data_IF_296094492967
#
_entry.id   IF_296094492967
#
_cell.length_a   1.000
_cell.length_b   1.000
_cell.length_c   1.000
_cell.angle_alpha   90.00
_cell.angle_beta   90.00
_cell.angle_gamma   90.00
#
_symmetry.space_group_name_H-M   'P 1'
#
loop_
_entity.id
_entity.type
_entity.pdbx_description
1 polymer ?
#
# COMPACT_ATOMS: atom_id res chain seq x y z
N UNK A 1 -41.48 4.09 -10.30
CA UNK A 1 -40.22 3.19 -10.17
C UNK A 1 -39.23 3.95 -9.71
N UNK A 2 -38.72 3.94 -9.09
CA UNK A 2 -37.38 4.44 -8.19
C UNK A 2 -36.56 4.47 -9.27
N UNK A 3 -36.51 5.68 -10.06
CA UNK A 3 -35.07 5.45 -10.58
C UNK A 3 -33.28 5.84 -10.32
N UNK A 4 -33.30 5.65 -8.75
CA UNK A 4 -32.42 5.77 -8.39
C UNK A 4 -31.79 4.84 -7.01
N UNK A 5 -32.31 3.21 -7.56
CA UNK A 5 -31.95 2.49 -6.69
C UNK A 5 -30.64 1.67 -7.29
N UNK A 6 -30.20 0.93 -6.49
CA UNK A 6 -29.09 0.18 -6.53
C UNK A 6 -29.28 -1.36 -5.62
N UNK A 7 -28.63 -2.44 -6.36
CA UNK A 7 -28.89 -3.56 -5.44
C UNK A 7 -26.96 -3.91 -5.49
N UNK A 8 -26.33 -4.41 -4.85
CA UNK A 8 -25.29 -4.96 -3.97
C UNK A 8 -25.49 -6.83 -4.02
N UNK A 9 -24.93 -7.51 -5.48
CA UNK A 9 -25.39 -9.00 -5.31
C UNK A 9 -23.84 -9.49 -5.10
N UNK A 10 -23.89 -10.37 -3.85
CA UNK A 10 -22.37 -11.45 -3.61
C UNK A 10 -22.72 -12.85 -4.47
N UNK A 11 -21.63 -13.54 -4.70
CA UNK A 11 -21.38 -14.66 -5.08
C UNK A 11 -22.45 -15.66 -4.94
N UNK A 12 -22.55 -15.62 -3.68
CA UNK A 12 -23.47 -16.86 -2.77
C UNK A 12 -24.62 -16.70 -2.91
N UNK A 13 -24.94 -15.55 -3.68
CA UNK A 13 -26.66 -15.11 -3.80
C UNK A 13 -27.38 -14.22 -3.10
N UNK A 14 -26.80 -13.57 -2.31
CA UNK A 14 -26.99 -12.17 -1.22
C UNK A 14 -27.35 -11.58 -1.81
N UNK A 15 -28.40 -10.37 -1.82
CA UNK A 15 -29.00 -9.31 -2.50
C UNK A 15 -29.29 -8.15 -1.14
N UNK A 16 -28.02 -7.19 -1.56
CA UNK A 16 -28.50 -5.97 -0.57
C UNK A 16 -28.89 -5.06 -1.24
N UNK A 17 -30.51 -3.91 -1.20
CA UNK A 17 -30.85 -3.18 -1.81
C UNK A 17 -30.77 -1.74 -1.15
N UNK A 18 -30.50 -1.14 -2.11
CA UNK A 18 -29.93 0.81 -1.30
C UNK A 18 -30.25 1.52 -2.68
N UNK A 19 -30.09 2.90 -2.14
CA UNK A 19 -30.02 4.40 -2.77
C UNK A 19 -28.32 4.45 -3.84
N UNK A 20 -28.68 4.51 -5.02
CA UNK A 20 -27.31 5.13 -5.72
C UNK A 20 -26.99 5.98 -4.85
N UNK A 21 -25.91 7.04 -4.86
CA UNK A 21 -25.15 8.11 -4.54
C UNK A 21 -23.87 8.43 -5.13
N UNK A 22 -23.34 7.68 -6.27
CA UNK A 22 -22.99 7.93 -7.22
C UNK A 22 -22.43 7.63 -8.59
N UNK A 23 -22.20 7.29 -9.44
CA UNK A 23 -22.38 6.84 -10.48
C UNK A 23 -23.18 5.68 -10.93
N UNK A 24 -24.45 5.83 -11.63
CA UNK A 24 -25.59 4.17 -11.78
C UNK A 24 -24.87 3.42 -12.71
N UNK A 25 -24.50 2.96 -12.45
CA UNK A 25 -23.79 2.05 -13.60
C UNK A 25 -22.95 0.19 -12.68
N UNK A 26 -23.05 -0.81 -13.67
CA UNK A 26 -22.68 -1.74 -13.21
C UNK A 26 -21.17 -2.11 -13.09
N UNK A 27 -20.30 -3.03 -12.28
CA UNK A 27 -19.24 -2.92 -11.46
C UNK A 27 -19.36 -4.32 -10.93
N UNK A 28 -18.17 -4.93 -10.64
CA UNK A 28 -17.89 -5.87 -10.34
C UNK A 28 -16.84 -6.52 -9.66
N UNK A 29 -16.28 -6.81 -8.77
CA UNK A 29 -15.23 -6.93 -8.12
C UNK A 29 -15.27 -7.92 -6.42
N UNK A 30 -13.74 -7.93 -5.53
CA UNK A 30 -13.74 -8.94 -4.64
C UNK A 30 -14.16 -7.49 -3.74
N UNK A 31 -15.48 -8.25 -3.10
CA UNK A 31 -16.15 -7.53 -1.89
C UNK A 31 -15.39 -7.54 -0.53
N UNK A 32 -14.97 -6.58 -0.16
CA UNK A 32 -14.38 -6.25 1.20
C UNK A 32 -14.70 -5.04 2.11
N UNK A 33 -14.25 -5.05 3.08
CA UNK A 33 -14.78 -4.23 4.40
C UNK A 33 -13.29 -3.72 5.23
N UNK A 34 -13.90 -2.32 5.33
CA UNK A 34 -12.26 -1.39 6.23
C UNK A 34 -13.30 -0.88 7.78
N UNK A 35 -12.72 -0.96 8.99
CA UNK A 35 -12.98 -0.76 10.06
C UNK A 35 -12.50 1.10 10.12
N UNK A 36 -12.09 1.54 9.44
CA UNK A 36 -11.64 2.83 9.43
C UNK A 36 -12.90 3.84 9.72
N UNK A 37 -12.95 4.94 10.94
CA UNK A 37 -13.98 5.42 10.99
C UNK A 37 -13.95 6.95 10.47
N UNK A 38 -12.24 7.10 10.16
CA UNK A 38 -11.95 8.50 9.34
C UNK A 38 -11.28 7.76 8.04
N UNK A 39 -11.18 8.86 7.35
CA UNK A 39 -10.06 9.46 6.56
C UNK A 39 -10.61 7.95 5.08
N UNK A 40 -12.09 8.48 4.47
CA UNK A 40 -12.46 7.67 3.37
C UNK A 40 -11.73 8.26 2.43
N UNK A 41 -11.18 9.86 2.65
CA UNK A 41 -10.73 10.20 0.70
C UNK A 41 -9.66 9.55 0.73
N UNK A 42 -8.87 9.31 1.76
CA UNK A 42 -7.46 8.49 1.84
C UNK A 42 -8.02 7.67 1.37
N UNK A 43 -8.36 6.27 1.92
CA UNK A 43 -8.73 4.84 1.51
C UNK A 43 -9.39 4.85 0.24
N UNK A 44 -10.70 5.93 -0.27
CA UNK A 44 -10.80 5.59 -1.15
C UNK A 44 -9.92 5.73 -2.80
N UNK A 45 -8.65 6.73 -2.31
CA UNK A 45 -7.45 6.71 -3.53
C UNK A 45 -6.19 5.56 -3.31
N UNK A 46 -6.54 4.84 -2.06
CA UNK A 46 -5.28 3.70 -2.04
C UNK A 46 -5.31 2.95 -2.88
N UNK A 47 -4.37 2.92 -3.72
CA UNK A 47 -3.92 1.77 -5.25
C UNK A 47 -4.30 0.15 -4.57
N UNK A 48 -4.26 0.12 -3.33
CA UNK A 48 -4.38 -1.49 -3.05
C UNK A 48 -5.85 -2.02 -2.86
N UNK A 49 -6.96 -1.09 -3.42
CA UNK A 49 -8.53 -1.12 -3.17
C UNK A 49 -8.94 -1.60 -4.69
N UNK A 50 -7.91 -1.48 -5.87
CA UNK A 50 -7.84 -1.57 -7.03
C UNK A 50 -8.40 -2.96 -7.15
N UNK A 51 -9.66 -2.94 -8.22
CA UNK A 51 -10.71 -4.14 -8.56
C UNK A 51 -11.78 -4.86 -7.11
N UNK A 52 -11.45 -3.57 -6.42
CA UNK A 52 -12.46 -4.24 -5.26
C UNK A 52 -13.56 -3.44 -4.53
N UNK A 53 -14.69 -4.08 -4.46
CA UNK A 53 -16.31 -2.82 -4.20
C UNK A 53 -16.02 -2.71 -2.30
N UNK A 54 -15.71 -1.80 -1.63
CA UNK A 54 -15.47 -1.16 -0.78
C UNK A 54 -16.45 -0.91 0.50
N UNK A 55 -17.24 -1.67 1.16
CA UNK A 55 -17.77 -1.48 2.19
C UNK A 55 -17.34 -1.07 3.88
N UNK A 56 -17.37 0.66 3.80
CA UNK A 56 -17.20 1.02 4.89
C UNK A 56 -17.95 0.96 6.28
N UNK A 57 -17.75 -0.06 7.52
CA UNK A 57 -18.29 0.11 8.62
C UNK A 57 -18.44 1.15 9.17
N UNK A 58 -17.72 2.08 9.37
CA UNK A 58 -18.74 3.30 9.87
C UNK A 58 -20.02 3.58 9.55
N UNK A 59 -20.96 4.12 10.38
CA UNK A 59 -22.02 3.88 9.47
C UNK A 59 -22.87 5.75 8.98
N UNK A 60 -21.58 6.26 8.98
CA UNK A 60 -21.97 7.80 8.62
C UNK A 60 -20.71 8.01 7.81
N UNK A 61 -20.77 8.13 6.73
CA UNK A 61 -19.40 8.32 5.58
C UNK A 61 -20.38 9.72 4.46
N UNK A 62 -19.07 10.63 4.35
CA UNK A 62 -19.50 11.99 3.87
C UNK A 62 -19.45 13.27 4.67
N UNK A 63 -19.45 12.89 5.20
CA UNK A 63 -19.53 13.98 6.88
C UNK A 63 -18.78 15.42 6.28
N UNK A 64 -17.72 15.19 5.84
CA UNK A 64 -16.80 16.21 6.19
C UNK A 64 -16.25 16.22 4.64
N UNK A 65 -17.33 15.64 3.30
CA UNK A 65 -17.01 15.99 2.18
C UNK A 65 -15.66 16.00 1.42
N UNK A 66 -15.20 16.36 0.31
CA UNK A 66 -13.89 16.13 0.27
C UNK A 66 -13.40 17.22 -0.64
N UNK A 67 -12.23 17.38 0.12
CA UNK A 67 -11.33 18.85 -0.64
C UNK A 67 -11.33 18.88 -1.98
N UNK A 68 -10.76 19.93 -2.35
CA UNK A 68 -9.92 20.58 -3.76
C UNK A 68 -9.10 19.59 -4.46
N UNK A 69 -9.41 19.37 -5.68
CA UNK A 69 -8.57 18.08 -6.12
C UNK A 69 -6.85 18.78 -6.24
N UNK A 70 -5.91 17.81 -6.46
CA UNK A 70 -4.95 18.20 -5.63
C UNK A 70 -4.45 18.74 -7.65
N UNK A 71 -2.76 19.31 -7.50
CA UNK A 71 -2.28 19.65 -8.87
C UNK A 71 -1.87 18.43 -9.45
N UNK A 72 -2.09 18.73 -10.60
CA UNK A 72 -1.90 17.16 -11.68
C UNK A 72 -0.26 17.12 -11.93
N UNK A 73 -0.06 16.06 -11.17
CA UNK A 73 1.77 15.00 -11.01
C UNK A 73 1.94 15.30 -9.98
N UNK A 74 1.52 16.39 -8.82
CA UNK A 74 1.72 16.31 -7.22
C UNK A 74 1.17 14.99 -6.62
N UNK A 75 2.15 14.79 -5.81
CA UNK A 75 1.71 13.88 -4.46
C UNK A 75 1.24 14.31 -3.06
N UNK A 76 0.44 15.54 -3.38
CA UNK A 76 -0.34 16.50 -2.63
C UNK A 76 -1.36 15.65 -1.78
N UNK A 77 -1.83 16.02 -0.36
CA UNK A 77 -2.57 15.00 0.58
C UNK A 77 -3.89 15.87 0.78
N UNK A 78 -5.21 15.04 1.00
CA UNK A 78 -4.88 13.93 1.34
C UNK A 78 -5.28 12.86 0.33
N UNK A 79 -5.04 12.81 -0.87
CA UNK A 79 -4.87 11.93 -1.96
C UNK A 79 -3.73 10.78 -1.78
N UNK A 80 -4.14 9.58 -1.86
CA UNK A 80 -2.76 8.36 -1.93
C UNK A 80 -2.96 8.35 -3.12
N UNK A 81 -3.52 8.78 -4.61
CA UNK A 81 -3.69 8.34 -5.70
C UNK A 81 -3.98 9.70 -6.44
N UNK A 82 -4.08 9.47 -8.08
CA UNK A 82 -4.04 10.92 -8.83
C UNK A 82 -5.93 10.52 -8.69
N UNK A 83 -6.26 9.45 -8.65
CA UNK A 83 -7.56 9.21 -8.14
C UNK A 83 -8.41 8.21 -7.91
N UNK A 84 -9.47 8.48 -7.64
CA UNK A 84 -10.41 7.01 -6.85
C UNK A 84 -10.11 5.69 -7.31
N UNK A 85 -9.66 4.62 -6.28
CA UNK A 85 -9.17 3.44 -6.92
C UNK A 85 -10.04 2.14 -6.43
N UNK A 86 -11.01 2.24 -5.55
CA UNK A 86 -11.86 1.46 -5.16
C UNK A 86 -12.69 1.34 -6.66
N UNK A 87 -13.09 -0.55 -7.24
CA UNK A 87 -14.12 -0.43 -8.20
C UNK A 87 -15.66 0.55 -7.80
N UNK A 88 -16.09 0.41 -6.41
CA UNK A 88 -17.20 0.91 -5.58
C UNK A 88 -17.50 0.99 -4.28
N UNK A 89 -18.44 1.53 -3.69
CA UNK A 89 -18.36 1.71 -2.62
C UNK A 89 -20.10 1.49 -1.86
N UNK A 90 -19.74 0.92 -0.68
CA UNK A 90 -20.96 0.58 -0.23
C UNK A 90 -21.20 1.06 1.42
N UNK A 91 -22.15 1.52 1.86
CA UNK A 91 -22.07 2.63 2.83
C UNK A 91 -23.34 2.22 3.49
N UNK A 92 -23.60 2.53 4.79
CA UNK A 92 -24.97 2.40 5.86
C UNK A 92 -25.58 3.45 5.39
N UNK A 93 -25.04 4.86 5.74
CA UNK A 93 -25.62 6.15 5.54
C UNK A 93 -24.64 7.49 4.91
N UNK A 94 -25.01 7.82 3.86
CA UNK A 94 -24.61 8.69 2.97
C UNK A 94 -25.13 10.15 3.48
N UNK A 95 -24.26 10.94 4.10
CA UNK A 95 -24.10 12.44 4.77
C UNK A 95 -24.06 13.57 3.35
N UNK A 96 -25.04 13.74 2.59
CA UNK A 96 -25.08 14.60 1.79
C UNK A 96 -24.54 16.12 2.06
N UNK A 97 -25.23 15.97 3.56
CA UNK A 97 -24.67 17.94 3.56
C UNK A 97 -23.73 17.72 4.41
N UNK A 98 -22.18 18.22 3.80
CA UNK A 98 -21.35 17.90 4.68
C UNK A 98 -20.36 19.37 5.12
N UNK A 99 -19.56 19.11 6.26
CA UNK A 99 -19.24 20.49 7.14
C UNK A 99 -17.94 20.54 7.38
N UNK A 100 -16.95 20.67 6.88
CA UNK A 100 -15.65 20.83 6.60
C UNK A 100 -14.60 21.83 6.47
N UNK A 101 -13.77 22.70 6.75
CA UNK A 101 -13.15 23.84 6.03
C UNK A 101 -12.82 23.77 4.81
N UNK A 102 -11.73 22.47 4.63
CA UNK A 102 -11.29 22.24 3.15
C UNK A 102 -12.24 21.69 2.28
N UNK A 103 -13.59 21.29 2.76
CA UNK A 103 -14.26 20.83 2.03
C UNK A 103 -14.85 21.67 0.73
N UNK A 104 -14.77 21.14 -0.60
CA UNK A 104 -15.42 22.08 -1.96
C UNK A 104 -16.35 21.38 -2.86
N UNK A 105 -16.55 19.97 -2.21
CA UNK A 105 -17.68 19.26 -3.06
C UNK A 105 -17.75 18.16 -2.06
N UNK A 106 -19.36 17.50 -2.01
CA UNK A 106 -19.70 16.19 -1.66
C UNK A 106 -18.92 14.75 -2.02
N UNK A 107 -18.67 13.78 -1.27
CA UNK A 107 -18.66 12.78 -1.57
C UNK A 107 -19.31 12.31 -2.86
N UNK A 108 -20.30 12.47 -2.54
CA UNK A 108 -21.86 11.60 -3.70
C UNK A 108 -21.29 12.33 -5.21
N UNK A 109 -21.08 13.94 -5.25
CA UNK A 109 -20.48 14.41 -6.06
C UNK A 109 -19.08 13.60 -6.82
N UNK A 110 -18.08 14.07 -6.26
CA UNK A 110 -16.44 13.46 -6.71
C UNK A 110 -16.95 12.01 -6.70
N UNK A 111 -17.63 10.92 -6.26
CA UNK A 111 -17.62 9.35 -6.92
C UNK A 111 -18.41 9.67 -8.23
N UNK A 112 -19.29 10.28 -8.92
CA UNK A 112 -20.25 10.78 -9.85
C UNK A 112 -18.96 11.29 -10.80
N UNK A 113 -18.29 12.02 -10.46
CA UNK A 113 -17.55 12.69 -11.61
C UNK A 113 -16.36 11.82 -11.98
N UNK A 114 -15.76 10.67 -10.81
CA UNK A 114 -14.91 9.78 -11.55
C UNK A 114 -15.59 8.34 -12.09
N UNK A 115 -16.77 8.58 -12.32
CA UNK A 115 -17.61 7.72 -12.55
C UNK A 115 -17.91 6.43 -11.73
N UNK A 116 -17.68 6.32 -10.09
CA UNK A 116 -17.34 4.87 -9.01
C UNK A 116 -18.96 4.85 -8.66
N UNK A 117 -19.66 4.23 -8.77
CA UNK A 117 -20.97 3.42 -8.08
C UNK A 117 -20.42 3.42 -7.17
N UNK A 118 -21.63 4.13 -6.08
CA UNK A 118 -21.87 3.87 -4.63
C UNK A 118 -23.26 3.67 -4.31
N UNK A 119 -23.14 3.23 -3.46
CA UNK A 119 -24.83 2.33 -2.85
C UNK A 119 -25.09 2.81 -1.09
N UNK A 120 -25.99 3.17 -0.96
CA UNK A 120 -26.05 3.77 0.68
C UNK A 120 -27.54 2.96 1.33
N UNK A 121 -27.60 3.21 2.35
CA UNK A 121 -29.12 2.30 2.92
C UNK A 121 -28.70 0.63 3.42
N UNK A 122 -27.60 0.23 2.86
CA UNK A 122 -26.81 -1.06 3.48
C UNK A 122 -26.69 -1.54 4.70
N UNK A 123 -27.16 -2.77 5.34
CA UNK A 123 -26.58 -3.25 6.52
C UNK A 123 -25.40 -3.25 6.34
N UNK A 124 -24.13 -2.38 6.48
CA UNK A 124 -23.07 -2.87 6.25
C UNK A 124 -22.18 -3.44 7.54
N UNK A 125 -23.03 -3.59 8.69
CA UNK A 125 -22.76 -4.60 9.74
C UNK A 125 -22.92 -6.17 9.53
N UNK A 126 -24.26 -6.27 8.90
CA UNK A 126 -24.39 -7.55 8.27
C UNK A 126 -23.68 -7.67 6.96
N UNK A 127 -23.54 -7.65 6.11
CA UNK A 127 -22.21 -7.25 5.01
C UNK A 127 -20.84 -7.88 5.69
N UNK A 128 -20.75 -7.28 7.01
CA UNK A 128 -19.45 -7.19 7.26
C UNK A 128 -18.97 -8.77 7.92
N UNK A 129 -20.16 -8.77 8.94
CA UNK A 129 -20.35 -10.05 9.61
C UNK A 129 -20.29 -11.58 8.15
N UNK A 130 -21.21 -11.07 7.07
CA UNK A 130 -20.88 -12.48 6.56
C UNK A 130 -19.73 -12.61 5.71
N UNK A 131 -19.06 -11.73 5.41
CA UNK A 131 -17.74 -11.52 4.69
C UNK A 131 -16.65 -12.16 5.45
N UNK A 132 -16.72 -11.73 6.84
CA UNK A 132 -16.10 -12.20 7.75
C UNK A 132 -16.21 -13.65 8.01
N UNK A 133 -17.09 -14.06 7.93
CA UNK A 133 -17.89 -15.92 8.03
C UNK A 133 -17.29 -16.52 6.85
N UNK A 134 -17.58 -15.96 5.54
CA UNK A 134 -17.61 -17.02 4.48
C UNK A 134 -16.11 -16.29 4.19
N UNK A 135 -15.13 -15.40 4.17
CA UNK A 135 -14.35 -15.12 3.56
C UNK A 135 -14.63 -13.97 2.38
N UNK A 136 -13.37 -13.00 1.86
CA UNK A 136 -14.08 -11.95 0.97
C UNK A 136 -14.70 -12.90 -0.43
N UNK A 137 -15.18 -12.38 -0.99
CA UNK A 137 -16.06 -12.91 -2.68
C UNK A 137 -16.26 -11.56 -3.14
N UNK A 138 -16.53 -12.50 -4.81
CA UNK A 138 -16.78 -11.87 -6.17
C UNK A 138 -18.05 -10.86 -5.39
N UNK A 139 -18.39 -10.04 -5.98
CA UNK A 139 -19.65 -9.39 -5.72
C UNK A 139 -19.78 -8.27 -7.07
N UNK A 140 -21.15 -7.78 -7.56
CA UNK A 140 -21.43 -7.07 -8.54
C UNK A 140 -22.78 -6.27 -8.16
N UNK A 141 -21.73 -5.02 -8.07
CA UNK A 141 -22.74 -3.54 -7.60
C UNK A 141 -23.52 -2.94 -8.98
N UNK A 142 -24.74 -3.27 -9.05
CA UNK A 142 -25.50 -2.77 -10.44
C UNK A 142 -26.76 -1.64 -10.15
N UNK A 143 -27.44 -1.53 -10.93
CA UNK A 143 -28.95 -0.22 -11.16
C UNK A 143 -29.90 -1.93 -10.37
N UNK A 144 -30.77 -1.47 -9.70
CA UNK A 144 -31.64 -2.64 -9.59
C UNK A 144 -32.56 -3.54 -10.51
N UNK A 145 -32.19 -2.39 -10.95
CA UNK A 145 -33.85 -3.36 -12.53
C UNK A 145 -32.77 -3.87 -13.35
N UNK A 146 -31.24 -3.64 -13.20
CA UNK A 146 -29.98 -4.74 -14.29
C UNK A 146 -30.25 -6.17 -14.16
N UNK A 147 -30.85 -6.96 -14.41
CA UNK A 147 -30.69 -8.28 -14.10
C UNK A 147 -29.17 -8.61 -14.47
N UNK A 148 -28.71 -9.85 -13.12
CA UNK A 148 -27.76 -10.18 -12.50
C UNK A 148 -27.02 -11.10 -13.76
N UNK A 149 -27.95 -11.57 -14.19
CA UNK A 149 -26.62 -12.18 -16.02
C UNK A 149 -26.18 -11.37 -16.65
N UNK A 150 -26.98 -10.34 -17.16
CA UNK A 150 -26.47 -9.35 -17.79
C UNK A 150 -25.42 -8.60 -17.16
N UNK A 151 -25.25 -8.54 -15.93
CA UNK A 151 -24.01 -7.84 -15.13
C UNK A 151 -23.53 -8.59 -15.07
N UNK A 152 -23.29 -9.88 -14.73
CA UNK A 152 -21.91 -10.95 -15.26
C UNK A 152 -21.62 -10.85 -16.52
N UNK A 153 -22.09 -10.92 -17.21
CA UNK A 153 -21.42 -10.66 -18.96
C UNK A 153 -20.72 -9.04 -19.11
N UNK A 154 -21.61 -7.87 -18.42
CA UNK A 154 -21.22 -6.65 -18.70
C UNK A 154 -20.30 -5.45 -18.08
N UNK A 155 -20.74 -6.12 -16.39
CA UNK A 155 -20.01 -5.09 -15.65
C UNK A 155 -18.82 -4.90 -15.52
N UNK A 156 -18.13 -3.59 -15.25
CA UNK A 156 -16.87 -3.31 -15.57
C UNK A 156 -15.93 -3.84 -14.32
N UNK A 157 -15.32 -4.70 -14.23
CA UNK A 157 -13.82 -5.58 -13.77
C UNK A 157 -12.58 -5.13 -14.05
N UNK A 158 -11.79 -5.54 -12.89
CA UNK A 158 -10.34 -5.66 -12.89
C UNK A 158 -9.76 -6.71 -13.02
N UNK A 159 -8.89 -7.19 -14.07
CA UNK A 159 -8.62 -8.50 -13.91
C UNK A 159 -7.25 -8.49 -12.70
N UNK A 160 -7.42 -9.08 -11.51
CA UNK A 160 -6.73 -9.25 -10.66
C UNK A 160 -5.83 -10.18 -10.52
N UNK A 161 -4.77 -10.13 -11.81
CA UNK A 161 -3.10 -10.79 -12.04
C UNK A 161 -2.40 -9.58 -12.66
N UNK A 162 -1.76 -9.66 -13.55
CA UNK A 162 -1.16 -8.56 -13.89
C UNK A 162 -1.55 -6.60 -14.43
N UNK A 163 -2.84 -7.02 -15.04
CA UNK A 163 -3.49 -5.34 -15.10
C UNK A 163 -3.75 -5.00 -14.24
N UNK A 164 -4.21 -5.72 -12.91
CA UNK A 164 -4.36 -4.52 -11.62
C UNK A 164 -3.06 -3.75 -11.07
N UNK A 165 -1.63 -4.39 -11.21
CA UNK A 165 -0.53 -3.70 -11.20
C UNK A 165 0.07 -3.04 -12.17
N UNK A 166 -0.39 -2.96 -13.35
CA UNK A 166 -0.14 -2.09 -14.47
C UNK A 166 -1.16 -0.78 -14.42
N UNK A 167 -2.75 -1.06 -14.00
CA UNK A 167 -3.48 0.32 -13.62
C UNK A 167 -2.93 1.17 -12.90
N UNK A 168 -2.12 0.92 -11.62
CA UNK A 168 -1.63 1.61 -10.26
C UNK A 168 0.02 1.94 -10.64
N UNK A 169 0.86 1.33 -10.93
CA UNK A 169 1.96 1.61 -11.31
C UNK A 169 2.24 2.95 -12.51
N UNK A 170 2.94 3.97 -11.89
CA UNK A 170 3.39 4.82 -13.02
C UNK A 170 4.09 3.97 -14.29
N UNK A 171 4.16 5.09 -15.28
CA UNK A 171 4.58 4.37 -16.83
C UNK A 171 6.36 4.56 -16.69
N UNK A 172 6.42 5.65 -16.26
CA UNK A 172 7.92 6.03 -16.03
C UNK A 172 8.42 6.36 -14.53
N UNK A 173 9.96 6.41 -14.95
CA UNK A 173 10.31 6.74 -13.61
C UNK A 173 10.27 7.89 -13.30
N UNK A 174 9.70 8.76 -12.34
CA UNK A 174 9.51 10.30 -11.39
C UNK A 174 10.64 10.41 -10.80
N UNK A 175 11.12 10.79 -10.38
CA UNK A 175 12.29 11.76 -9.04
C UNK A 175 11.80 13.06 -8.58
N UNK A 176 11.53 13.12 -7.40
CA UNK A 176 11.06 14.24 -6.58
C UNK A 176 12.27 14.21 -5.60
N UNK A 177 12.56 15.29 -5.89
CA UNK A 177 14.47 16.21 -4.97
C UNK A 177 13.96 16.70 -3.89
N UNK A 178 14.18 16.11 -2.58
CA UNK A 178 14.36 16.54 -1.54
C UNK A 178 15.54 16.48 -1.00
N UNK A 179 16.77 16.15 -0.93
CA UNK A 179 17.98 16.09 -0.73
C UNK A 179 19.36 15.22 -1.31
N UNK A 180 20.22 15.23 -0.43
CA UNK A 180 21.85 14.67 -0.87
C UNK A 180 21.31 12.87 -0.66
N UNK A 181 20.65 12.07 0.44
CA UNK A 181 20.02 11.04 0.53
C UNK A 181 18.86 10.25 -1.02
N UNK A 182 19.28 9.49 -1.97
CA UNK A 182 18.39 9.14 -3.05
C UNK A 182 17.70 7.80 -2.38
N UNK A 183 16.55 7.37 -2.24
CA UNK A 183 15.87 6.25 -2.09
C UNK A 183 15.14 5.73 -3.64
N UNK A 184 15.70 4.55 -3.97
CA UNK A 184 14.21 4.27 -5.08
C UNK A 184 13.19 3.30 -4.33
N UNK A 185 12.20 4.17 -5.03
CA UNK A 185 10.59 3.87 -4.52
C UNK A 185 10.37 2.78 -5.79
N UNK A 186 10.26 1.23 -5.54
CA UNK A 186 9.90 0.44 -6.73
C UNK A 186 7.98 0.37 -5.90
N UNK A 187 7.55 0.58 -7.39
CA UNK A 187 5.77 0.71 -7.19
C UNK A 187 5.47 -0.02 -7.99
N UNK A 188 4.30 -0.86 -7.77
CA UNK A 188 3.01 -1.80 -7.85
C UNK A 188 2.10 -1.14 -7.16
N UNK A 189 1.55 0.03 -6.76
CA UNK A 189 0.30 0.47 -6.33
C UNK A 189 0.70 1.62 -4.89
N UNK A 190 1.81 1.95 -4.75
CA UNK A 190 3.02 2.94 -3.80
C UNK A 190 1.86 4.17 -3.28
N UNK A 191 1.22 4.12 -2.39
CA UNK A 191 0.58 5.37 -1.68
C UNK A 191 1.73 6.70 -1.55
N UNK A 192 1.03 7.99 -2.29
CA UNK A 192 1.67 9.21 -2.07
C UNK A 192 2.18 9.52 -1.10
N UNK A 193 1.60 9.13 -0.03
CA UNK A 193 2.32 9.11 1.52
C UNK A 193 3.60 8.52 1.70
N UNK A 194 3.76 7.65 0.83
CA UNK A 194 4.99 6.77 1.20
C UNK A 194 6.39 7.93 0.25
N UNK A 195 6.03 8.98 -0.77
CA UNK A 195 7.06 9.73 -1.30
C UNK A 195 7.08 10.95 -0.21
N UNK A 196 5.75 11.06 0.55
CA UNK A 196 5.60 12.29 0.93
C UNK A 196 6.58 12.29 2.24
N UNK A 197 6.47 11.31 3.12
CA UNK A 197 7.30 11.00 4.15
C UNK A 197 8.90 10.70 4.12
N UNK A 198 8.79 10.29 2.81
CA UNK A 198 10.62 10.34 2.39
C UNK A 198 11.08 12.05 2.15
N UNK A 199 10.24 12.85 1.53
CA UNK A 199 10.12 14.11 0.94
C UNK A 199 10.54 14.70 2.22
N UNK A 200 9.45 14.72 3.64
CA UNK A 200 9.48 15.48 4.76
C UNK A 200 10.89 14.98 5.60
N UNK A 201 11.75 13.55 5.41
CA UNK A 201 12.59 13.80 6.00
C UNK A 201 14.23 13.99 4.81
N UNK A 202 14.22 14.99 3.92
CA UNK A 202 14.65 15.30 3.11
C UNK A 202 15.60 14.46 2.05
N UNK A 203 14.97 13.73 1.75
CA UNK A 203 15.39 12.49 0.89
C UNK A 203 14.90 12.49 -0.99
N UNK A 204 15.94 12.43 -1.61
CA UNK A 204 15.63 12.64 -3.09
C UNK A 204 14.90 11.24 -3.07
N UNK A 205 13.24 11.37 -3.94
CA UNK A 205 12.86 9.87 -4.27
C UNK A 205 13.02 9.60 -6.22
N UNK A 206 13.17 8.88 -6.21
CA UNK A 206 13.35 7.64 -7.68
C UNK A 206 12.30 6.87 -7.35
N UNK A 207 10.95 7.56 -7.81
CA UNK A 207 9.59 6.53 -8.03
C UNK A 207 9.70 5.38 -9.23
N UNK A 208 9.69 4.20 -9.31
CA UNK A 208 9.68 3.61 -10.58
C UNK A 208 9.07 2.27 -10.13
N UNK A 209 8.33 2.40 -12.19
CA UNK A 209 7.66 1.31 -11.89
C UNK A 209 8.39 0.12 -11.51
N UNK A 210 6.91 -1.36 -11.17
CA UNK A 210 7.75 -2.48 -10.35
C UNK A 210 8.28 -3.52 -11.89
N UNK A 211 7.98 -3.05 -12.73
CA UNK A 211 8.41 -4.13 -14.13
C UNK A 211 9.70 -2.96 -14.67
N UNK A 212 10.29 -2.09 -14.12
CA UNK A 212 11.39 -1.12 -14.71
C UNK A 212 12.93 -1.99 -14.38
N UNK A 213 13.96 -1.93 -15.21
CA UNK A 213 15.37 -1.82 -14.65
C UNK A 213 16.11 -1.25 -13.40
N UNK A 214 15.61 -2.51 -12.41
CA UNK A 214 15.49 -2.26 -10.66
C UNK A 214 17.12 -1.82 -10.70
N UNK A 215 17.65 -3.39 -11.20
CA UNK A 215 18.66 -3.31 -10.48
C UNK A 215 19.88 -2.22 -10.91
N UNK A 216 19.53 -1.38 -12.59
CA UNK A 216 20.45 -0.35 -13.00
C UNK A 216 19.92 1.08 -12.19
N UNK A 217 18.93 1.19 -11.66
CA UNK A 217 18.38 2.24 -10.58
C UNK A 217 18.79 1.94 -9.08
N UNK A 218 19.25 1.01 -9.06
CA UNK A 218 19.77 0.75 -7.64
C UNK A 218 21.00 1.10 -7.62
N UNK A 219 21.63 1.36 -8.62
CA UNK A 219 23.17 1.45 -8.47
C UNK A 219 23.37 3.04 -7.52
N UNK A 220 22.06 3.70 -8.22
CA UNK A 220 22.30 5.28 -8.14
C UNK A 220 21.51 5.52 -7.09
N UNK A 221 20.73 4.60 -5.70
CA UNK A 221 20.81 4.76 -4.77
C UNK A 221 21.22 4.42 -3.42
N UNK A 222 21.20 5.28 -2.36
CA UNK A 222 21.43 4.91 -1.33
C UNK A 222 20.64 3.76 -0.61
N UNK A 223 19.43 3.47 -0.53
CA UNK A 223 18.77 2.66 -0.07
C UNK A 223 17.49 2.04 -1.35
N UNK A 224 16.81 1.00 -1.03
CA UNK A 224 15.61 0.45 -1.67
C UNK A 224 14.12 0.65 -1.23
N UNK A 225 13.39 0.90 -1.54
CA UNK A 225 11.76 1.03 -0.89
C UNK A 225 11.19 0.16 -1.69
N UNK A 226 10.23 -1.37 -0.98
CA UNK A 226 9.55 -1.77 -1.83
C UNK A 226 8.23 -1.61 -1.51
N UNK A 227 6.86 -0.29 -2.21
CA UNK A 227 5.91 -0.11 -1.97
C UNK A 227 4.76 -1.13 -1.67
N UNK A 228 3.57 -0.34 -1.08
CA UNK A 228 2.64 -1.09 -1.09
C UNK A 228 1.98 -1.71 -2.49
N UNK A 229 1.11 -2.49 -2.53
CA UNK A 229 0.38 -3.30 -3.77
C UNK A 229 -1.47 -3.46 -3.80
N UNK A 230 -2.43 -3.48 -4.90
CA UNK A 230 -3.30 -4.59 -4.62
C UNK A 230 -2.18 -6.02 -5.35
N UNK A 231 -3.49 -7.26 -5.22
CA UNK A 231 -3.23 -8.18 -5.12
C UNK A 231 -2.04 -9.08 -4.95
N UNK A 232 -2.31 -10.40 -5.43
CA UNK A 232 -1.59 -11.67 -5.47
C UNK A 232 0.30 -11.30 -5.55
N UNK A 233 1.27 -11.34 -4.26
CA UNK A 233 2.77 -10.71 -4.54
C UNK A 233 3.20 -11.93 -5.63
N UNK A 234 2.48 -13.27 -6.06
CA UNK A 234 2.82 -14.30 -6.54
C UNK A 234 2.32 -14.03 -8.18
N UNK A 235 1.48 -13.24 -8.78
CA UNK A 235 1.39 -12.80 -9.99
C UNK A 235 2.39 -11.93 -10.14
N UNK A 236 3.46 -10.75 -9.29
CA UNK A 236 4.36 -10.52 -9.21
C UNK A 236 6.19 -10.95 -9.60
N UNK A 237 5.79 -11.89 -10.30
CA UNK A 237 7.03 -12.47 -10.94
C UNK A 237 8.54 -12.35 -10.88
N UNK A 238 8.51 -11.17 -12.47
CA UNK A 238 9.35 -10.26 -12.52
C UNK A 238 9.89 -9.46 -11.21
N UNK A 239 8.77 -8.82 -10.24
CA UNK A 239 9.57 -8.14 -9.31
C UNK A 239 10.27 -9.21 -8.65
N UNK A 240 9.24 -10.06 -7.75
CA UNK A 240 10.40 -11.08 -7.02
C UNK A 240 11.41 -11.82 -8.02
N UNK A 241 11.61 -11.85 -8.74
CA UNK A 241 12.89 -12.70 -9.84
C UNK A 241 14.26 -10.87 -9.74
N UNK A 242 13.67 -9.87 -10.02
CA UNK A 242 14.55 -8.80 -9.86
C UNK A 242 14.99 -8.61 -8.37
N UNK A 243 13.76 -8.71 -7.53
CA UNK A 243 14.43 -8.80 -5.88
C UNK A 243 15.14 -9.23 -5.38
N UNK A 244 14.56 -10.56 -5.64
CA UNK A 244 16.06 -11.96 -5.30
C UNK A 244 17.31 -11.53 -6.04
N UNK A 245 17.79 -11.23 -7.08
CA UNK A 245 18.99 -10.93 -7.64
C UNK A 245 19.89 -9.87 -7.01
N UNK A 246 19.29 -9.15 -6.69
CA UNK A 246 19.51 -7.85 -5.56
C UNK A 246 20.00 -8.69 -4.04
N UNK A 247 18.98 -9.82 -3.56
CA UNK A 247 19.46 -9.89 -1.89
C UNK A 247 20.98 -10.16 -2.03
N UNK A 248 21.51 -11.21 -3.18
CA UNK A 248 22.82 -11.48 -3.25
C UNK A 248 23.69 -10.22 -3.27
N UNK A 249 23.84 -9.41 -4.10
CA UNK A 249 24.29 -8.09 -4.92
C UNK A 249 24.68 -7.17 -4.33
N UNK A 250 23.30 -6.44 -3.04
CA UNK A 250 22.69 -5.34 -2.70
C UNK A 250 23.56 -5.37 -1.26
N UNK A 251 24.08 -4.38 -1.23
CA UNK A 251 24.89 -4.20 0.27
C UNK A 251 24.06 -3.03 0.99
N UNK A 252 23.14 -1.97 0.57
CA UNK A 252 22.41 -1.61 0.87
C UNK A 252 21.01 -1.31 1.40
N UNK A 253 20.28 -0.70 2.31
CA UNK A 253 19.38 -0.97 2.82
C UNK A 253 17.96 -1.62 2.29
N UNK A 254 17.18 -2.60 2.32
CA UNK A 254 15.95 -2.45 1.66
C UNK A 254 15.08 -2.58 2.86
N UNK A 255 13.91 -1.89 2.18
CA UNK A 255 12.68 -1.65 3.16
C UNK A 255 11.33 -1.57 2.20
N UNK A 256 10.79 -2.97 2.96
CA UNK A 256 9.62 -3.21 2.53
C UNK A 256 8.06 -3.11 2.91
N UNK A 257 7.24 -2.32 2.11
CA UNK A 257 5.98 -1.89 3.30
C UNK A 257 4.84 -2.57 2.55
N UNK A 258 3.70 -3.49 2.97
CA UNK A 258 2.97 -4.08 2.80
C UNK A 258 3.14 -5.13 1.75
N UNK A 259 2.76 -4.77 0.41
CA UNK A 259 3.16 -5.48 -0.39
C UNK A 259 4.37 -6.26 -0.82
N UNK A 260 5.43 -5.06 -0.33
CA UNK A 260 6.61 -5.15 -0.35
C UNK A 260 7.23 -6.31 0.68
N UNK A 261 6.64 -6.03 1.83
CA UNK A 261 6.88 -7.35 3.02
C UNK A 261 6.81 -8.58 1.80
N UNK A 262 5.89 -8.91 1.33
CA UNK A 262 5.35 -10.10 1.02
C UNK A 262 6.28 -10.67 -0.58
N UNK A 263 6.62 -9.47 -1.46
CA UNK A 263 7.76 -9.50 -2.35
C UNK A 263 9.25 -9.94 -1.42
N UNK A 264 9.37 -9.16 -0.72
CA UNK A 264 10.84 -9.30 0.12
C UNK A 264 11.22 -10.68 0.44
N UNK A 265 9.91 -11.70 1.16
CA UNK A 265 9.65 -12.68 1.30
C UNK A 265 10.08 -13.44 0.73
N UNK A 266 9.10 -13.77 -0.52
CA UNK A 266 9.15 -14.34 -2.14
C UNK A 266 10.39 -14.25 -1.96
N UNK A 267 11.23 -13.26 -2.63
CA UNK A 267 12.33 -12.95 -3.11
C UNK A 267 13.38 -13.91 -1.87
N UNK A 268 13.10 -13.78 -0.98
CA UNK A 268 14.05 -14.77 0.28
C UNK A 268 13.84 -16.25 -0.17
N UNK A 269 12.88 -16.70 -0.54
CA UNK A 269 12.66 -18.32 -0.74
C UNK A 269 11.78 -18.58 -0.12
N UNK A 270 11.12 -17.83 0.93
CA UNK A 270 9.51 -18.15 1.82
C UNK A 270 8.41 -17.99 0.79
N UNK A 271 7.31 -18.05 1.23
CA UNK A 271 5.75 -18.35 1.07
C UNK A 271 4.81 -17.44 1.38
N UNK A 272 3.72 -17.03 0.66
CA UNK A 272 2.72 -16.15 1.14
C UNK A 272 1.56 -17.17 1.06
N UNK A 273 0.20 -16.62 1.19
CA UNK A 273 -1.16 -17.11 1.56
C UNK A 273 -2.10 -16.52 1.42
N UNK A 274 -3.66 -16.49 0.99
CA UNK A 274 -4.66 -15.76 1.24
C UNK A 274 -4.93 -15.85 2.71
N UNK A 275 -5.38 -14.56 2.93
CA UNK A 275 -6.60 -14.29 4.36
C UNK A 275 -7.78 -14.83 4.09
N UNK A 276 -8.34 -14.98 5.15
CA UNK A 276 -10.01 -15.29 4.30
C UNK A 276 -10.48 -13.76 4.27
N UNK A 277 -10.16 -12.75 5.19
CA UNK A 277 -11.14 -11.88 4.52
C UNK A 277 -9.98 -10.42 4.52
N UNK A 278 -8.96 -10.58 5.52
CA UNK A 278 -7.61 -9.80 5.24
C UNK A 278 -7.41 -9.09 6.58
N UNK A 279 -6.54 -8.31 6.70
CA UNK A 279 -6.33 -6.83 7.50
C UNK A 279 -6.87 -5.72 6.49
N UNK A 280 -7.68 -5.32 7.50
CA UNK A 280 -8.96 -3.85 6.91
C UNK A 280 -8.80 -2.93 7.45
N UNK A 281 -8.12 -1.93 8.37
CA UNK A 281 -8.36 -1.23 8.80
C UNK A 281 -7.20 0.02 9.94
N UNK A 282 -7.94 0.87 10.40
CA UNK A 282 -6.71 1.57 11.33
C UNK A 282 -6.19 1.22 12.70
N UNK A 283 -6.93 -0.10 13.21
CA UNK A 283 -6.90 -0.43 14.35
C UNK A 283 -6.13 -1.78 14.95
N UNK A 284 -5.01 -2.07 13.88
CA UNK A 284 -4.72 -3.20 13.85
C UNK A 284 -3.98 -3.63 14.88
N UNK A 285 -3.33 -3.99 16.21
CA UNK A 285 -2.93 -4.14 16.55
C UNK A 285 -1.34 -5.19 16.31
N UNK A 286 -0.03 -5.07 16.60
CA UNK A 286 0.93 -5.24 16.24
C UNK A 286 2.16 -4.88 17.15
N UNK A 287 2.55 -6.28 17.32
CA UNK A 287 3.94 -6.44 18.56
C UNK A 287 5.17 -6.87 17.51
N UNK A 288 6.09 -5.44 18.29
CA UNK A 288 7.62 -5.77 17.59
C UNK A 288 8.08 -7.01 18.68
N UNK A 289 8.51 -8.19 17.85
CA UNK A 289 9.02 -9.08 18.52
C UNK A 289 10.75 -9.18 19.10
N UNK A 290 10.89 -8.29 19.24
CA UNK A 290 12.80 -7.80 19.33
C UNK A 290 12.44 -6.57 20.89
N UNK A 291 11.55 -5.91 20.56
CA UNK A 291 11.44 -4.89 21.76
C UNK A 291 10.21 -5.13 22.44
N UNK A 292 9.35 -5.76 22.06
CA UNK A 292 7.86 -6.39 23.12
C UNK A 292 7.03 -5.12 23.03
N UNK A 293 7.20 -3.70 22.17
CA UNK A 293 6.21 -2.65 22.06
C UNK A 293 5.59 -2.69 21.38
N UNK A 294 4.45 -2.38 21.38
CA UNK A 294 2.87 -2.73 20.88
C UNK A 294 2.52 -1.54 19.81
N UNK A 295 2.02 -1.51 18.73
CA UNK A 295 1.66 -0.37 18.08
C UNK A 295 0.70 -0.57 17.40
N UNK A 296 -0.16 0.60 17.08
CA UNK A 296 -1.70 0.49 16.26
C UNK A 296 -1.23 0.57 15.21
N UNK A 297 -2.01 0.26 14.31
CA UNK A 297 -1.16 0.12 12.48
C UNK A 297 -2.36 0.36 11.64
N UNK A 298 -2.27 0.93 10.32
CA UNK A 298 -3.21 0.96 9.49
C UNK A 298 -2.46 -0.02 8.47
N UNK A 299 -3.81 -1.29 7.91
CA UNK A 299 -3.07 -2.02 7.18
C UNK A 299 -4.50 -2.26 6.01
N UNK A 300 -4.22 -2.73 4.71
CA UNK A 300 -5.04 -3.47 3.75
C UNK A 300 -4.32 -3.99 3.07
N UNK A 301 -4.15 -5.31 3.60
CA UNK A 301 -3.98 -6.27 2.92
C UNK A 301 -4.53 -7.65 2.55
N UNK A 302 -4.89 -8.68 2.01
CA UNK A 302 -5.14 -9.97 1.58
C UNK A 302 -4.61 -11.05 1.18
N UNK A 303 -3.35 -11.06 1.70
CA UNK A 303 -2.66 -12.01 1.63
C UNK A 303 -1.26 -11.47 2.90
N UNK A 304 -0.40 -13.02 3.48
CA UNK A 304 0.35 -12.95 4.81
C UNK A 304 1.25 -13.84 3.71
N UNK A 305 2.66 -13.44 4.51
CA UNK A 305 4.00 -14.41 4.42
C UNK A 305 3.60 -15.01 5.50
N UNK A 306 3.73 -16.60 5.07
CA UNK A 306 4.03 -17.82 5.77
C UNK A 306 5.32 -18.03 6.60
N UNK A 307 5.42 -17.22 7.93
CA UNK A 307 6.54 -17.49 8.62
C UNK A 307 7.54 -18.57 8.91
N UNK A 308 6.87 -19.92 8.61
CA UNK A 308 7.20 -20.84 8.96
C UNK A 308 8.48 -21.03 7.48
N UNK A 309 7.78 -20.89 6.17
CA UNK A 309 8.86 -20.79 5.41
C UNK A 309 9.78 -20.36 4.84
N UNK A 310 9.95 -19.10 6.24
CA UNK A 310 10.96 -18.65 5.67
C UNK A 310 12.78 -19.50 5.77
N UNK A 311 13.71 -18.99 5.11
CA UNK A 311 15.15 -19.59 5.42
C UNK A 311 15.53 -19.07 6.20
N UNK A 312 16.57 -20.19 6.76
CA UNK A 312 17.16 -19.48 7.70
C UNK A 312 17.78 -18.29 8.07
N UNK A 313 18.50 -17.66 7.32
CA UNK A 313 19.10 -16.16 7.29
C UNK A 313 17.79 -15.31 7.39
N UNK A 314 16.38 -15.43 7.51
CA UNK A 314 15.13 -14.66 7.86
C UNK A 314 14.28 -15.15 9.27
N UNK A 315 13.86 -13.86 9.85
CA UNK A 315 13.28 -14.08 11.07
C UNK A 315 11.70 -13.10 10.90
N UNK A 316 11.05 -13.33 11.29
CA UNK A 316 9.70 -12.49 11.92
C UNK A 316 10.25 -11.67 12.68
N UNK A 317 9.81 -10.58 12.40
CA UNK A 317 9.80 -9.06 13.22
C UNK A 317 8.97 -8.67 14.09
N UNK A 318 7.74 -8.65 13.25
CA UNK A 318 6.20 -7.99 13.57
C UNK A 318 5.16 -9.10 14.03
N UNK A 319 4.33 -9.20 14.38
CA UNK A 319 3.29 -10.00 14.79
C UNK A 319 1.89 -9.41 14.76
N UNK A 320 0.78 -9.69 13.99
CA UNK A 320 -0.27 -9.43 14.95
C UNK A 320 -0.84 -9.89 15.89
N UNK A 321 -1.19 -8.60 16.72
CA UNK A 321 -2.01 -9.40 18.40
C UNK A 321 -2.95 -10.20 18.41
N UNK A 322 -3.58 -9.89 17.18
CA UNK A 322 -5.27 -10.48 17.45
C UNK A 322 -5.31 -12.12 16.71
N UNK A 323 -4.78 -12.40 15.42
CA UNK A 323 -4.23 -13.69 14.95
C UNK A 323 -3.14 -14.43 14.46
N UNK A 324 -2.35 -13.59 14.85
CA UNK A 324 -1.04 -14.11 15.29
C UNK A 324 -0.15 -14.60 14.08
N UNK A 325 -0.59 -13.63 12.55
CA UNK A 325 0.12 -13.92 11.43
C UNK A 325 1.16 -12.50 11.72
N UNK A 326 2.16 -12.93 10.28
CA UNK A 326 3.65 -12.23 10.28
C UNK A 326 2.84 -10.36 9.94
N UNK A 327 3.57 -9.84 10.70
CA UNK A 327 3.95 -8.18 10.27
C UNK A 327 4.93 -7.47 9.98
N UNK A 328 5.78 -8.62 10.18
CA UNK A 328 6.97 -8.09 8.82
C UNK A 328 8.27 -9.08 9.48
N UNK A 329 8.84 -8.80 8.48
CA UNK A 329 10.48 -10.08 8.54
C UNK A 329 11.73 -8.93 8.47
N UNK A 330 12.94 -9.65 8.79
CA UNK A 330 14.09 -9.11 8.85
C UNK A 330 14.61 -10.10 8.72
N UNK A 331 16.49 -9.64 7.67
CA UNK A 331 17.34 -10.51 7.54
C UNK A 331 18.24 -10.17 8.43
N UNK A 332 18.84 -11.37 8.52
CA UNK A 332 19.82 -11.82 9.95
C UNK A 332 21.41 -11.31 9.28
N UNK A 333 22.15 -11.41 7.93
CA UNK A 333 23.14 -10.94 7.22
C UNK A 333 23.22 -9.59 7.06
N UNK A 334 21.97 -8.67 6.77
CA UNK A 334 21.92 -7.94 5.71
C UNK A 334 20.84 -6.85 6.48
N UNK A 335 21.24 -5.52 5.94
CA UNK A 335 19.87 -4.14 6.34
C UNK A 335 19.07 -4.73 5.64
N UNK A 336 18.44 -5.58 5.29
CA UNK A 336 17.02 -5.79 4.84
C UNK A 336 16.00 -6.22 5.97
N UNK A 337 14.08 -5.63 5.50
CA UNK A 337 13.39 -5.81 6.62
C UNK A 337 12.32 -5.12 5.61
N UNK A 338 11.31 -5.67 6.64
CA UNK A 338 9.86 -4.92 5.55
C UNK A 338 8.75 -4.93 7.00
N UNK A 339 7.36 -4.94 6.57
CA UNK A 339 6.57 -4.47 7.54
C UNK A 339 5.24 -4.82 6.59
N UNK A 340 4.29 -5.75 7.70
CA UNK A 340 3.43 -5.58 6.45
C UNK A 340 1.94 -4.75 6.87
N UNK A 341 1.89 -4.00 7.46
CA UNK A 341 1.27 -2.64 7.94
C UNK A 341 1.64 -1.20 7.19
N UNK A 342 1.32 -0.39 7.43
CA UNK A 342 1.26 1.13 6.62
C UNK A 342 2.01 2.12 7.57
N UNK A 343 3.54 2.09 7.76
CA UNK A 343 3.67 2.98 8.30
C UNK A 343 3.63 4.68 8.15
N UNK A 344 3.44 4.51 7.31
CA UNK A 344 3.08 6.32 6.34
C UNK A 344 1.30 6.02 6.86
N UNK A 345 1.23 5.29 7.18
CA UNK A 345 -1.23 5.54 7.76
C UNK A 345 -1.79 6.47 6.74
N UNK A 346 -2.10 7.45 6.75
CA UNK A 346 -3.01 8.34 5.91
C UNK A 346 -4.06 7.02 5.09
N UNK A 347 -4.89 6.74 5.53
CA UNK A 347 -5.15 7.26 7.04
C UNK A 347 -4.89 6.54 8.26
N UNK A 348 -5.07 6.52 9.39
CA UNK A 348 -4.79 5.91 10.73
C UNK A 348 -3.71 6.03 11.51
N UNK A 349 -3.25 5.41 12.30
CA UNK A 349 -2.22 5.89 13.40
C UNK A 349 -0.61 6.44 12.77
N UNK A 350 -0.08 7.30 13.28
CA UNK A 350 1.51 7.48 12.70
C UNK A 350 2.74 6.55 13.54
N UNK A 351 2.17 5.86 14.77
CA UNK A 351 2.69 5.52 15.60
C UNK A 351 3.69 4.82 15.11
N UNK A 352 4.12 4.33 13.73
CA UNK A 352 4.94 3.46 13.46
C UNK A 352 6.15 4.33 12.04
N UNK A 353 6.07 5.31 12.11
CA UNK A 353 6.49 6.47 11.52
C UNK A 353 7.66 6.59 11.68
N UNK A 354 8.62 5.84 12.74
CA UNK A 354 10.01 5.96 12.99
C UNK A 354 10.32 4.58 12.12
N UNK A 355 9.95 3.74 11.49
CA UNK A 355 10.38 3.06 10.66
C UNK A 355 11.33 3.35 9.50
N UNK A 356 10.76 4.76 8.89
CA UNK A 356 11.20 5.56 7.58
C UNK A 356 12.33 6.35 8.51
N UNK A 357 12.76 6.53 9.24
CA UNK A 357 14.09 6.90 10.26
C UNK A 357 14.75 6.02 10.88
N UNK A 358 14.61 5.03 11.15
CA UNK A 358 15.49 3.93 10.81
C UNK A 358 16.04 3.63 9.53
N UNK A 359 15.63 3.48 8.64
CA UNK A 359 15.85 3.20 7.87
C UNK A 359 16.37 4.07 6.86
N UNK A 360 16.32 5.34 6.96
CA UNK A 360 17.07 6.46 6.40
C UNK A 360 18.79 6.57 7.03
N UNK A 361 18.60 6.32 8.32
CA UNK A 361 19.95 6.52 9.42
C UNK A 361 20.88 5.45 8.62
N UNK A 362 20.30 4.08 8.56
CA UNK A 362 20.91 2.59 7.84
C UNK A 362 21.46 3.59 6.31
N UNK A 363 20.67 3.96 5.37
CA UNK A 363 21.43 4.67 4.12
C UNK A 363 22.27 5.62 4.66
N UNK A 364 21.82 6.62 5.22
CA UNK A 364 23.76 8.19 5.68
C UNK A 364 24.86 6.88 5.84
N UNK A 365 24.52 6.23 7.18
CA UNK A 365 25.24 5.13 7.73
C UNK A 365 26.29 4.89 6.57
N UNK A 366 25.85 3.66 5.59
CA UNK A 366 26.75 3.16 4.53
C UNK A 366 27.21 4.01 3.68
N UNK A 367 26.69 5.16 3.42
CA UNK A 367 26.92 5.95 2.55
C UNK A 367 28.05 6.34 2.55
N UNK A 368 28.24 6.88 4.01
CA UNK A 368 29.34 7.79 4.65
C UNK A 368 30.37 6.73 4.65
N UNK A 369 30.44 5.78 4.94
CA UNK A 369 31.13 4.52 4.85
C UNK A 369 31.54 3.80 3.34
N UNK A 370 30.80 4.46 2.82
CA UNK A 370 31.57 3.81 1.29
C UNK A 370 32.83 5.53 0.86
N UNK A 371 32.38 6.27 1.64
CA UNK A 371 33.14 7.72 0.75
C UNK A 371 34.54 7.74 1.69
N UNK A 372 34.10 7.33 2.90
CA UNK A 372 35.34 7.08 3.68
C UNK A 372 36.00 5.92 3.20
N UNK A 373 35.98 5.15 2.39
CA UNK A 373 36.84 3.66 1.94
C UNK A 373 37.35 4.43 0.43
N UNK A 374 36.86 5.19 -0.26
CA UNK A 374 37.32 6.04 -1.25
C UNK A 374 38.03 6.86 -1.04
N UNK A 375 37.97 7.71 0.13
CA UNK A 375 39.16 9.12 0.60
C UNK A 375 40.19 8.34 1.45
N UNK A 376 40.61 6.82 1.38
CA UNK A 376 41.63 6.38 1.70
C UNK A 376 42.48 5.54 1.35
N UNK A 377 41.67 4.97 0.07
CA UNK A 377 42.28 4.99 -1.12
C UNK A 377 42.99 5.67 -2.01
N UNK A 378 43.12 6.59 -1.86
CA UNK A 378 43.76 7.99 -2.12
C UNK A 378 44.63 8.46 -1.62
N UNK A 379 45.62 8.20 -0.59
CA UNK A 379 46.66 8.82 0.15
C UNK A 379 47.37 7.69 0.41
N UNK A 380 48.24 6.98 -0.60
CA UNK A 380 49.32 5.93 0.01
C UNK A 380 50.48 6.19 -1.00
N UNK A 381 50.71 7.22 -1.22
CA UNK A 381 52.42 7.33 -2.08
C UNK A 381 52.57 8.39 -1.52
N UNK A 382 53.73 8.35 -0.24
CA UNK A 382 54.69 9.16 -0.07
C UNK A 382 55.98 8.66 0.51
N UNK A 383 57.04 8.62 -0.02
CA UNK A 383 58.22 8.17 0.13
C UNK A 383 58.86 7.99 1.45
N UNK A 384 59.89 7.26 1.59
CA UNK A 384 60.86 6.83 2.89
C UNK A 384 61.59 8.15 3.22
N UNK A 385 61.56 8.44 4.81
CA UNK A 385 62.79 9.37 5.32
C UNK A 385 64.05 8.68 5.28
N UNK A 386 65.15 9.43 4.88
CA UNK A 386 66.37 9.51 5.59
C UNK A 386 66.67 9.56 6.52
N UNK A 387 67.67 8.04 7.42
CA UNK A 387 68.08 8.04 8.28
C UNK A 387 69.72 9.19 8.19
N UNK A 388 69.42 10.26 9.02
CA UNK A 388 70.72 10.45 9.33
C UNK A 388 70.60 10.27 10.53
N UNK A 389 72.17 9.98 11.33
CA UNK A 389 72.43 9.59 12.70
C UNK A 389 73.06 10.41 12.67
N UNK A 390 73.91 10.50 14.21
CA UNK A 390 75.04 11.33 15.18
C UNK A 390 75.12 12.99 15.23
N UNK A 391 74.57 13.45 16.93
CA UNK A 391 75.94 13.13 17.56
C UNK A 391 74.77 12.68 19.17
#
# INVERSE_FOLDING_TARGET
MDANRMKLVLEDGTTMTGRCFGAPRAVSGEVVFNTGMTGYVETLTDPSYKGQILAITYPLVGSYGVPAPRQAGSVDGPYEADRIQVQGLVVQNYVERYSHHAAVRSLGAWLASEGIPAITGIDTRTLTRRLREAGTMKGWLLPAEMDLERAKRSAEAVEMREEVFRAVSPREPITYEGGPLKVLLIDAGAKDNIVRSLLKRGVTVIRAPYHAKIAELAESADGILIGNGPGDPKDLGQLVAAVRGLLGTYTKPIFGICLGNQILALAAGGDTYKLPYGHRGVNQPVQDLLSRRCYVTSQNHGYAVKHESLPAEWEPWFVNINDGTNEGIRSRLRPFFSVQFHPEATPGPEDAGYLFDDFLRLCGAMKGSADSRFKTAGTASAEPRPTAGRS
#
